data_IF_587546072721
#
_entry.id   IF_587546072721
#
_cell.length_a   1.000
_cell.length_b   1.000
_cell.length_c   1.000
_cell.angle_alpha   90.00
_cell.angle_beta   90.00
_cell.angle_gamma   90.00
#
_symmetry.space_group_name_H-M   'P 1'
#
loop_
_entity.id
_entity.type
_entity.pdbx_description
1 polymer ?
#
# COMPACT_ATOMS: atom_id res chain seq x y z
N UNK A 1 3.27 -2.34 9.29
CA UNK A 1 2.41 -1.39 8.97
C UNK A 1 2.93 0.03 8.90
N UNK A 2 3.08 0.72 8.65
CA UNK A 2 3.53 2.53 8.96
C UNK A 2 2.21 2.86 9.40
N UNK A 3 2.36 3.43 10.71
CA UNK A 3 1.12 4.36 11.08
C UNK A 3 1.19 6.21 10.59
N UNK A 4 0.01 6.76 10.26
CA UNK A 4 0.61 8.33 10.00
C UNK A 4 1.23 8.48 10.77
N UNK A 5 1.71 8.62 12.16
CA UNK A 5 2.64 9.20 12.77
C UNK A 5 4.39 8.90 12.49
N UNK A 6 4.54 7.96 11.66
CA UNK A 6 5.82 7.39 11.06
C UNK A 6 6.14 8.74 10.55
N UNK A 7 5.35 10.07 9.99
CA UNK A 7 5.62 11.18 9.04
C UNK A 7 4.84 12.25 9.53
N UNK A 8 4.16 11.97 10.59
CA UNK A 8 2.94 13.29 10.87
C UNK A 8 3.06 13.12 12.37
N UNK A 9 4.03 14.49 13.27
CA UNK A 9 4.15 14.35 15.09
C UNK A 9 2.20 14.14 15.54
N UNK A 10 1.22 14.92 14.87
CA UNK A 10 -0.16 14.75 15.29
C UNK A 10 -1.25 13.48 14.74
N UNK A 11 -0.21 12.90 14.12
CA UNK A 11 -1.05 11.68 13.38
C UNK A 11 -1.25 10.44 13.91
N UNK A 12 -2.45 9.36 13.88
CA UNK A 12 -2.42 8.58 14.45
C UNK A 12 -1.06 7.22 14.92
N UNK A 13 -0.71 7.33 15.88
CA UNK A 13 0.14 5.98 16.37
C UNK A 13 -0.54 4.36 16.15
N UNK A 14 -0.40 2.98 16.26
CA UNK A 14 -0.80 2.02 16.23
C UNK A 14 -1.64 1.75 17.39
N UNK A 15 -1.29 2.77 18.23
CA UNK A 15 -2.68 2.48 19.50
C UNK A 15 -4.10 3.57 19.22
N UNK A 16 -3.61 4.38 18.05
CA UNK A 16 -4.92 5.41 18.05
C UNK A 16 -5.22 5.25 16.66
N UNK A 17 -5.18 4.57 15.57
CA UNK A 17 -6.09 3.95 14.74
C UNK A 17 -7.44 3.41 14.33
N UNK A 18 -8.28 4.55 14.36
CA UNK A 18 -9.66 4.10 14.20
C UNK A 18 -9.96 2.87 13.48
N UNK A 19 -10.60 1.69 14.44
CA UNK A 19 -10.91 0.56 14.78
C UNK A 19 -12.29 0.17 13.02
N UNK A 20 -13.00 1.32 12.84
CA UNK A 20 -13.58 1.12 11.59
C UNK A 20 -12.68 1.93 9.91
N UNK A 21 -11.09 1.69 10.49
CA UNK A 21 -10.42 1.52 9.15
C UNK A 21 -9.22 0.68 9.46
N UNK A 22 -9.50 -0.55 10.18
CA UNK A 22 -8.81 -1.54 10.50
C UNK A 22 -9.64 -2.62 10.36
N UNK A 23 -11.13 -2.73 10.48
CA UNK A 23 -11.99 -4.08 10.78
C UNK A 23 -13.34 -3.42 9.51
N UNK A 24 -12.59 -4.73 8.79
CA UNK A 24 -13.75 -4.93 7.97
C UNK A 24 -13.85 -3.71 6.66
N UNK A 25 -13.10 -3.88 6.49
CA UNK A 25 -12.57 -2.67 5.64
C UNK A 25 -12.75 -2.87 4.07
N UNK A 26 -13.15 -2.18 3.23
CA UNK A 26 -13.35 -2.92 1.63
C UNK A 26 -12.12 -2.28 1.40
N UNK A 27 -11.68 -3.83 0.40
CA UNK A 27 -10.27 -3.90 -0.72
C UNK A 27 -10.62 -3.28 -1.86
N UNK A 28 -9.38 -2.55 -2.43
CA UNK A 28 -9.78 -2.09 -3.78
C UNK A 28 -8.08 -2.34 -4.11
N UNK A 29 -8.50 -4.09 -5.32
CA UNK A 29 -6.95 -4.19 -6.10
C UNK A 29 -6.87 -3.59 -7.15
N UNK A 30 -5.66 -3.06 -7.62
CA UNK A 30 -5.20 -2.29 -8.51
C UNK A 30 -3.91 -3.53 -8.81
N UNK A 31 -4.18 -4.32 -9.90
CA UNK A 31 -3.15 -5.20 -10.14
C UNK A 31 -2.24 -4.78 -11.58
N UNK A 32 -0.84 -4.51 -11.09
CA UNK A 32 0.33 -3.91 -11.98
C UNK A 32 1.53 -4.72 -11.91
N UNK A 33 0.98 -6.05 -12.19
CA UNK A 33 2.23 -7.08 -11.93
C UNK A 33 2.45 -6.80 -13.39
N UNK A 34 1.91 -6.62 -14.76
CA UNK A 34 2.15 -6.97 -16.09
C UNK A 34 3.34 -5.95 -16.16
N UNK A 35 3.08 -4.51 -15.84
CA UNK A 35 3.70 -3.69 -15.97
C UNK A 35 5.05 -3.54 -14.86
N UNK A 36 4.86 -4.16 -13.70
CA UNK A 36 5.99 -4.27 -12.86
C UNK A 36 7.03 -5.05 -13.22
N UNK A 37 6.63 -6.45 -14.22
CA UNK A 37 7.55 -7.49 -14.74
C UNK A 37 8.29 -7.12 -15.76
N UNK A 38 7.51 -5.78 -16.48
CA UNK A 38 8.24 -5.38 -17.97
C UNK A 38 9.24 -3.92 -16.83
N UNK A 39 9.32 -3.74 -16.03
CA UNK A 39 9.99 -2.59 -15.41
C UNK A 39 10.04 -2.42 -13.79
N UNK A 40 11.48 -3.06 -13.22
CA UNK A 40 10.88 -2.93 -11.94
C UNK A 40 11.23 -2.26 -10.81
N UNK A 41 11.08 -0.81 -11.63
CA UNK A 41 11.09 0.26 -10.89
C UNK A 41 9.57 0.85 -12.15
N UNK A 42 8.76 0.44 -12.15
CA UNK A 42 7.48 1.23 -12.43
C UNK A 42 7.01 1.49 -11.36
N UNK A 43 6.69 2.50 -11.41
CA UNK A 43 5.99 3.95 -10.98
C UNK A 43 4.08 4.04 -11.26
N UNK A 44 3.41 3.24 -10.19
CA UNK A 44 1.86 3.54 -10.61
C UNK A 44 1.65 5.07 -10.97
N UNK A 45 1.13 5.26 -12.09
CA UNK A 45 0.27 6.71 -12.32
C UNK A 45 -1.17 6.54 -11.72
N UNK A 46 -1.49 7.92 -12.01
CA UNK A 46 -2.93 8.57 -11.42
C UNK A 46 -3.83 7.66 -12.69
N UNK A 47 -3.42 7.47 -13.81
CA UNK A 47 -4.36 6.55 -14.51
C UNK A 47 -4.62 5.05 -14.39
N UNK A 48 -3.75 4.53 -13.81
CA UNK A 48 -4.21 3.29 -13.26
C UNK A 48 -5.41 3.32 -12.46
N UNK A 49 -5.20 4.31 -11.49
CA UNK A 49 -6.66 4.56 -10.75
C UNK A 49 -7.82 4.84 -11.29
N UNK A 50 -7.62 5.51 -12.26
CA UNK A 50 -8.69 6.03 -13.26
C UNK A 50 -9.50 4.70 -14.06
N UNK A 51 -8.40 3.87 -14.92
CA UNK A 51 -8.73 2.62 -15.61
C UNK A 51 -9.45 2.10 -14.89
N UNK A 52 -9.15 1.35 -13.32
CA UNK A 52 -9.75 0.80 -12.21
C UNK A 52 -10.81 1.26 -12.54
N UNK A 53 -11.21 2.46 -11.92
CA UNK A 53 -12.43 3.07 -11.53
C UNK A 53 -13.45 2.97 -12.42
N UNK A 54 -12.69 3.37 -13.79
CA UNK A 54 -13.65 2.94 -15.25
C UNK A 54 -14.13 1.58 -15.39
N UNK A 55 -13.50 0.46 -14.68
CA UNK A 55 -13.83 -0.74 -14.84
C UNK A 55 -14.81 -1.55 -13.30
N UNK A 56 -14.92 -0.90 -12.80
CA UNK A 56 -15.05 -0.89 -11.05
C UNK A 56 -15.92 -0.26 -10.59
N UNK A 57 -16.55 1.13 -10.87
CA UNK A 57 -17.12 1.90 -10.17
C UNK A 57 -15.77 2.55 -9.30
N UNK A 58 -16.53 4.05 -8.50
CA UNK A 58 -15.54 4.69 -7.66
C UNK A 58 -14.78 3.92 -6.82
N UNK A 59 -14.04 4.19 -6.04
CA UNK A 59 -12.83 3.50 -5.12
C UNK A 59 -14.35 3.63 -4.00
N UNK A 60 -13.82 2.60 -3.06
CA UNK A 60 -14.87 2.47 -2.00
C UNK A 60 -14.84 3.66 -0.56
N UNK A 61 -15.70 4.01 -0.33
CA UNK A 61 -15.17 5.01 0.64
C UNK A 61 -14.38 4.41 2.30
N UNK A 62 -13.53 4.70 2.74
CA UNK A 62 -12.32 4.37 3.74
C UNK A 62 -12.00 3.00 3.67
N UNK A 63 -11.53 2.83 2.24
CA UNK A 63 -11.10 1.33 1.50
C UNK A 63 -9.28 1.22 1.79
N UNK A 64 -9.46 -0.01 1.80
CA UNK A 64 -7.54 -0.37 1.31
C UNK A 64 -7.27 -0.20 0.06
N UNK A 65 -6.78 0.59 -0.24
CA UNK A 65 -6.15 0.54 -1.73
C UNK A 65 -5.10 -0.47 -1.26
N UNK A 66 -5.10 -1.60 -2.13
CA UNK A 66 -3.63 -3.18 -2.48
C UNK A 66 -3.44 -2.63 -4.40
N UNK A 67 -2.06 -2.83 -3.98
CA UNK A 67 -1.50 -2.55 -5.25
C UNK A 67 -0.50 -4.07 -5.29
N UNK A 68 -1.09 -4.99 -6.38
CA UNK A 68 -0.61 -5.90 -6.44
C UNK A 68 0.36 -5.66 -7.62
N UNK A 69 1.66 -6.09 -7.52
CA UNK A 69 2.72 -5.88 -8.89
C UNK A 69 3.54 -7.13 -8.80
N UNK A 70 3.25 -8.26 -7.77
CA UNK A 70 3.71 -10.00 -8.16
C UNK A 70 5.23 -10.32 -7.60
N UNK A 71 5.52 -8.75 -6.62
CA UNK A 71 6.61 -8.71 -5.92
C UNK A 71 7.06 -9.81 -4.80
N UNK A 72 5.75 -10.00 -3.92
CA UNK A 72 5.87 -11.16 -2.86
C UNK A 72 6.50 -12.64 -3.49
N UNK A 73 6.88 -12.92 -4.48
CA UNK A 73 7.35 -14.19 -4.95
C UNK A 73 9.00 -13.90 -5.04
N UNK A 74 9.38 -12.61 -4.37
CA UNK A 74 10.51 -12.22 -3.91
C UNK A 74 11.44 -12.70 -3.27
N UNK A 75 10.01 -12.37 -2.28
CA UNK A 75 10.49 -12.25 -0.41
C UNK A 75 11.30 -13.26 0.31
N UNK A 76 11.69 -14.62 -0.68
CA UNK A 76 12.40 -15.77 0.14
C UNK A 76 14.01 -15.43 -0.66
N UNK A 77 14.38 -14.43 -1.42
CA UNK A 77 15.32 -13.69 -2.01
C UNK A 77 16.18 -12.49 -1.60
N UNK A 78 16.87 -12.48 -0.71
CA UNK A 78 16.57 -10.84 -0.23
C UNK A 78 17.26 -9.43 -1.20
N UNK A 79 18.23 -10.34 -2.16
CA UNK A 79 19.04 -9.39 -2.90
C UNK A 79 17.42 -9.01 -4.38
N UNK A 80 16.77 -10.18 -4.54
CA UNK A 80 15.78 -9.91 -5.50
C UNK A 80 14.32 -9.17 -4.85
N UNK A 81 14.19 -9.46 -3.20
CA UNK A 81 13.53 -8.66 -3.36
C UNK A 81 13.42 -7.45 -2.46
N UNK A 82 14.89 -7.04 -2.57
CA UNK A 82 14.97 -5.44 -2.65
C UNK A 82 15.62 -4.99 -4.07
N UNK A 83 15.26 -5.78 -5.23
CA UNK A 83 15.86 -5.35 -6.38
C UNK A 83 16.99 -5.23 -6.61
N UNK A 84 17.97 -5.53 -5.88
CA UNK A 84 19.66 -5.27 -6.59
C UNK A 84 19.66 -5.58 -8.19
N UNK A 85 20.13 -5.16 -8.82
CA UNK A 85 20.62 -4.88 -10.37
C UNK A 85 21.99 -5.87 -9.99
N UNK A 86 22.86 -5.93 -11.14
CA UNK A 86 24.40 -6.08 -11.38
C UNK A 86 25.07 -4.75 -11.10
N UNK A 87 24.57 -3.54 -11.10
CA UNK A 87 25.41 -2.65 -10.53
C UNK A 87 25.21 -2.24 -9.13
N UNK A 88 24.05 -2.77 -8.40
CA UNK A 88 23.85 -2.53 -7.40
C UNK A 88 23.09 -1.57 -7.15
N UNK A 89 22.31 -1.64 -7.71
CA UNK A 89 20.93 -0.02 -7.81
C UNK A 89 20.15 -0.83 -7.41
N UNK A 90 19.04 -0.30 -6.77
CA UNK A 90 17.79 -0.77 -6.12
C UNK A 90 16.74 -0.39 -6.98
N UNK A 91 16.01 -1.61 -7.42
CA UNK A 91 14.80 -1.41 -7.98
C UNK A 91 13.64 -1.80 -7.56
N UNK A 92 12.63 -1.16 -7.14
CA UNK A 92 10.96 -1.73 -6.57
C UNK A 92 10.06 -0.96 -7.82
N UNK A 93 9.02 -2.05 -7.99
CA UNK A 93 7.64 -0.93 -7.62
C UNK A 93 7.51 -0.11 -7.00
N UNK A 94 6.38 1.15 -7.15
CA UNK A 94 6.43 1.84 -5.96
C UNK A 94 4.86 2.53 -6.82
N UNK A 95 4.41 3.67 -5.83
CA UNK A 95 3.25 4.25 -6.30
C UNK A 95 4.13 5.74 -6.13
N UNK A 96 3.57 6.71 -7.49
CA UNK A 96 3.99 7.86 -8.60
C UNK A 96 3.67 8.48 -6.85
N UNK A 97 4.09 9.74 -6.74
CA UNK A 97 3.96 10.62 -5.60
C UNK A 97 2.93 11.62 -6.05
N UNK A 98 2.40 11.73 -7.28
CA UNK A 98 1.20 12.25 -7.77
C UNK A 98 -0.08 11.74 -7.85
N UNK A 99 0.41 10.47 -7.79
CA UNK A 99 -1.04 9.31 -7.85
C UNK A 99 -1.42 9.50 -6.24
N UNK A 100 -0.55 9.37 -5.33
CA UNK A 100 -0.63 9.57 -3.89
C UNK A 100 -0.95 10.59 -3.63
N UNK A 101 -0.64 11.71 -4.23
CA UNK A 101 -1.60 13.21 -3.87
C UNK A 101 -3.04 13.63 -4.53
N UNK A 102 -3.26 12.48 -5.67
CA UNK A 102 -4.19 12.83 -6.31
C UNK A 102 -5.33 12.04 -4.95
N UNK A 103 -4.47 10.59 -4.40
CA UNK A 103 -5.76 9.68 -3.83
C UNK A 103 -5.90 10.40 -2.62
N UNK A 104 -5.06 10.91 -2.00
CA UNK A 104 -5.18 11.55 -0.82
C UNK A 104 -6.08 12.65 -0.63
N UNK A 105 -6.06 13.45 -1.75
CA UNK A 105 -6.80 14.75 -1.69
C UNK A 105 -8.36 14.87 -2.34
N UNK A 106 -8.79 12.97 -3.30
CA UNK A 106 -10.02 13.13 -4.21
C UNK A 106 -10.50 11.79 -3.74
N UNK A 107 -9.72 11.24 -3.33
CA UNK A 107 -10.50 9.51 -2.66
C UNK A 107 -10.28 10.03 -1.13
N UNK A 108 -11.19 8.45 -0.37
CA UNK A 108 -11.23 8.10 1.12
C UNK A 108 -10.57 7.28 1.21
N UNK A 109 -9.02 7.01 1.48
CA UNK A 109 -8.59 6.00 1.83
C UNK A 109 -8.76 5.42 3.31
N UNK A 110 -8.72 4.41 4.01
CA UNK A 110 -8.07 3.75 5.04
C UNK A 110 -6.61 3.55 5.12
N UNK A 111 -6.16 2.97 4.29
CA UNK A 111 -4.46 2.75 4.04
C UNK A 111 -4.33 2.12 2.52
N UNK A 112 -3.38 2.13 2.40
CA UNK A 112 -2.52 1.57 1.36
C UNK A 112 -1.75 0.52 1.51
N UNK A 113 -2.10 -0.15 0.21
CA UNK A 113 -1.11 -1.93 0.70
C UNK A 113 -0.16 -2.28 -0.66
N UNK A 114 1.04 -2.24 -0.36
CA UNK A 114 2.08 -2.76 -1.64
C UNK A 114 2.80 -4.26 -1.36
N UNK A 115 3.29 -5.36 -1.98
CA UNK A 115 3.81 -6.50 -1.69
C UNK A 115 5.56 -5.89 -1.44
N UNK A 116 6.02 -4.97 -1.73
CA UNK A 116 7.54 -4.58 -1.88
C UNK A 116 7.60 -3.71 -0.30
N UNK A 117 8.96 -4.01 -0.58
CA UNK A 117 9.63 -3.18 0.53
C UNK A 117 9.02 -1.40 1.24
N UNK A 118 9.06 -1.12 0.27
CA UNK A 118 8.58 0.59 0.37
C UNK A 118 7.43 0.81 -0.31
N UNK A 119 6.39 1.62 -0.35
CA UNK A 119 5.57 2.54 -1.74
C UNK A 119 6.32 3.98 -2.57
N UNK A 120 7.43 4.35 -1.59
CA UNK A 120 8.08 5.24 -2.59
C UNK A 120 9.43 4.53 -2.89
N UNK A 121 9.75 4.83 -4.05
CA UNK A 121 11.27 4.10 -4.88
C UNK A 121 11.92 4.74 -3.56
N UNK A 122 13.48 4.14 -4.24
CA UNK A 122 14.55 3.91 -3.37
C UNK A 122 15.13 5.56 -3.60
N UNK A 123 15.17 5.86 -2.21
CA UNK A 123 15.83 7.79 -2.06
C UNK A 123 14.40 8.47 -1.83
N UNK A 124 13.42 8.20 -2.12
CA UNK A 124 12.23 8.94 -2.07
C UNK A 124 11.50 8.58 -0.39
N UNK A 125 10.30 9.68 0.34
CA UNK A 125 9.83 9.21 1.22
C UNK A 125 8.65 10.33 0.74
N UNK A 126 8.16 10.68 0.18
CA UNK A 126 7.54 11.88 -0.38
C UNK A 126 5.94 11.47 -0.76
N UNK A 127 5.72 9.58 -1.33
CA UNK A 127 4.38 8.95 -1.12
C UNK A 127 3.91 8.77 0.79
N UNK A 128 5.23 8.46 1.30
CA UNK A 128 4.75 8.47 2.63
C UNK A 128 4.31 9.65 3.90
N UNK A 129 4.77 10.79 3.30
CA UNK A 129 4.94 11.94 3.93
C UNK A 129 3.08 12.15 3.73
N UNK A 130 2.58 11.94 1.82
CA UNK A 130 1.54 12.57 1.71
C UNK A 130 0.40 11.59 2.28
N UNK A 131 0.53 10.39 2.45
CA UNK A 131 -0.21 9.05 2.97
C UNK A 131 -0.63 9.98 4.82
N UNK A 132 0.68 9.68 5.54
CA UNK A 132 0.84 10.42 6.84
C UNK A 132 -0.14 11.82 6.96
N UNK A 133 0.07 12.35 6.13
CA UNK A 133 -0.65 14.03 6.23
C UNK A 133 -1.76 13.95 5.93
N UNK A 134 -2.43 12.82 5.26
CA UNK A 134 -3.54 12.04 5.21
C UNK A 134 -4.40 11.58 6.20
N UNK A 135 -3.70 10.80 7.47
CA UNK A 135 -3.98 9.92 8.05
C UNK A 135 -4.21 8.43 7.72
N UNK A 136 -3.60 7.90 6.20
CA UNK A 136 -3.62 6.89 5.71
C UNK A 136 -2.54 6.22 6.38
N UNK A 137 -2.69 5.18 6.62
CA UNK A 137 -1.47 4.16 7.04
C UNK A 137 -0.94 3.28 5.78
N UNK A 138 0.01 2.56 6.03
CA UNK A 138 0.60 2.09 4.86
C UNK A 138 0.53 0.51 5.43
N UNK A 139 0.76 -0.26 4.31
CA UNK A 139 1.14 -1.83 5.02
C UNK A 139 2.08 -2.08 3.58
N UNK A 140 3.01 -2.52 4.12
CA UNK A 140 4.32 -2.86 3.14
C UNK A 140 5.12 -4.15 3.00
N UNK A 141 5.76 -5.14 2.29
CA UNK A 141 5.88 -6.69 2.68
C UNK A 141 4.79 -7.15 2.68
N UNK A 142 3.33 -6.87 1.78
CA UNK A 142 2.46 -7.45 1.88
C UNK A 142 2.77 -9.05 1.41
N UNK A 143 2.16 -9.71 1.62
CA UNK A 143 1.97 -11.56 0.72
C UNK A 143 1.46 -11.66 -0.10
N UNK A 144 1.35 -12.65 -1.11
CA UNK A 144 0.65 -13.04 -2.12
C UNK A 144 -0.67 -12.47 -2.41
N UNK A 145 -1.07 -11.11 -3.32
CA UNK A 145 -2.26 -11.19 -3.40
C UNK A 145 -3.23 -11.35 -4.24
N UNK A 146 -2.53 -12.88 -4.90
CA UNK A 146 -3.27 -13.47 -5.89
C UNK A 146 -4.56 -13.78 -5.99
N UNK A 147 -4.98 -13.80 -4.88
CA UNK A 147 -6.25 -14.61 -4.68
C UNK A 147 -7.52 -13.59 -4.35
N UNK A 148 -6.72 -12.09 -4.06
CA UNK A 148 -8.15 -11.26 -3.62
C UNK A 148 -8.52 -10.53 -4.78
N UNK A 149 -9.82 -10.40 -5.05
CA UNK A 149 -10.48 -9.76 -6.36
C UNK A 149 -10.40 -8.65 -6.50
N UNK A 150 -10.26 -7.46 -7.50
CA UNK A 150 -10.58 -6.32 -7.84
C UNK A 150 -11.22 -5.64 -6.76
N UNK A 151 -12.93 -6.06 -6.67
CA UNK A 151 -13.75 -5.62 -5.33
C UNK A 151 -14.38 -6.74 -4.88
N UNK A 152 -14.93 -6.32 -3.92
CA UNK A 152 -16.14 -7.36 -3.04
C UNK A 152 -15.18 -7.80 -1.32
N UNK A 153 -14.17 -7.91 -1.92
CA UNK A 153 -13.57 -8.50 -0.56
C UNK A 153 -13.22 -7.18 0.76
N UNK A 154 -12.92 -7.81 1.85
CA UNK A 154 -12.85 -6.71 3.17
C UNK A 154 -11.84 -7.18 3.68
N UNK A 155 -10.86 -6.26 4.43
CA UNK A 155 -9.74 -6.36 5.39
C UNK A 155 -10.07 -6.03 6.52
N UNK A 156 -9.26 -7.45 7.59
CA UNK A 156 -9.15 -7.21 9.14
C UNK A 156 -7.49 -7.03 9.02
N UNK A 157 -7.39 -5.43 9.33
CA UNK A 157 -5.72 -5.01 9.72
C UNK A 157 -5.83 -4.73 11.43
N UNK A 158 -4.58 -6.18 12.23
CA UNK A 158 -4.57 -6.23 13.02
C UNK A 158 -3.03 -5.63 13.18
N UNK A 159 -2.78 -4.55 13.84
CA UNK A 159 -1.25 -4.15 14.27
C UNK A 159 -0.86 -4.62 15.40
N UNK A 160 0.58 -4.42 15.75
CA UNK A 160 0.27 -4.54 17.60
C UNK A 160 -0.26 -3.28 18.07
N UNK A 161 -0.71 -3.39 19.03
CA UNK A 161 -1.46 -1.88 19.50
C UNK A 161 -0.18 -1.59 20.84
N UNK A 162 0.98 -0.92 20.11
CA UNK A 162 1.56 -0.27 20.60
C UNK A 162 2.23 1.17 20.94
N UNK A 163 1.91 1.90 21.84
CA UNK A 163 1.39 3.03 22.36
C UNK A 163 2.82 4.34 22.17
N UNK A 164 1.87 5.37 20.76
CA UNK A 164 3.18 6.23 20.38
C UNK A 164 3.85 5.79 19.03
N UNK A 165 3.14 4.38 18.87
CA UNK A 165 4.46 3.86 17.78
C UNK A 165 4.07 4.42 16.49
N UNK A 166 5.34 4.65 15.91
CA UNK A 166 4.94 5.01 14.34
C UNK A 166 4.94 3.74 13.24
N UNK A 167 5.17 2.51 14.01
CA UNK A 167 4.77 1.41 12.92
C UNK A 167 5.22 0.25 13.58
N UNK A 168 4.54 -0.65 13.13
CA UNK A 168 3.66 -2.12 14.26
C UNK A 168 4.39 -3.27 13.33
N UNK A 169 4.43 -4.26 13.50
CA UNK A 169 4.64 -5.53 12.80
C UNK A 169 2.63 -6.04 12.90
N UNK A 170 2.10 -6.27 11.73
CA UNK A 170 0.57 -5.97 11.88
C UNK A 170 0.18 -7.49 11.00
N UNK A 171 -0.60 -8.54 11.24
CA UNK A 171 -1.31 -9.51 10.64
C UNK A 171 -2.63 -8.91 9.75
N UNK A 172 -2.59 -9.09 8.71
CA UNK A 172 -3.31 -9.00 7.39
C UNK A 172 -4.41 -9.70 6.84
N UNK A 173 -5.36 -9.89 7.18
CA UNK A 173 -6.38 -11.16 6.55
C UNK A 173 -7.40 -10.37 5.51
N UNK A 174 -7.23 -11.35 4.47
CA UNK A 174 -8.80 -10.74 3.52
C UNK A 174 -9.66 -11.50 3.32
N UNK A 175 -10.95 -11.26 3.86
CA UNK A 175 -12.21 -12.03 3.58
C UNK A 175 -12.90 -11.90 2.07
N UNK A 176 -12.26 -13.14 1.40
CA UNK A 176 -12.74 -12.98 0.31
C UNK A 176 -14.70 -13.54 -0.26
N UNK A 177 -15.18 -12.64 -1.46
CA UNK A 177 -16.70 -12.79 -1.05
C UNK A 177 -17.32 -14.30 -1.20
#
# INVERSE_FOLDING_TARGET
MDTPRHFNKHGWSASEIPLDRLLMVPIALIDVQQEAARNASYLMPVAEVLRWEAQNGPLPSNCLLLIRSGWSKYYNNRNAFYGVDQYGIRHIPAIEPATVEFLTRQRSLAGVGIETASVDFYGATRSHHLLAAANVYILENLADLSLVPAVGAHAIVMPMKIDGAGGAPTRVVALLP
#
